data_IF_427183132800
#
_entry.id   IF_427183132800
#
_cell.length_a   1.000
_cell.length_b   1.000
_cell.length_c   1.000
_cell.angle_alpha   90.00
_cell.angle_beta   90.00
_cell.angle_gamma   90.00
#
_symmetry.space_group_name_H-M   'P 1'
#
loop_
_entity.id
_entity.type
_entity.pdbx_description
1 polymer ?
#
# COMPACT_ATOMS: atom_id res chain seq x y z
N UNK A 1 34.03 -55.90 -79.13
CA UNK A 1 34.37 -56.24 -77.88
C UNK A 1 33.50 -55.43 -76.76
N UNK A 2 32.81 -56.79 -76.39
CA UNK A 2 31.64 -57.30 -75.67
C UNK A 2 31.17 -56.55 -74.12
N UNK A 3 30.49 -55.90 -73.58
CA UNK A 3 30.39 -55.66 -71.89
C UNK A 3 28.63 -55.60 -72.04
N UNK A 4 27.92 -56.50 -71.05
CA UNK A 4 26.80 -57.23 -70.83
C UNK A 4 26.13 -56.04 -70.01
N UNK A 5 25.31 -55.92 -70.22
CA UNK A 5 24.36 -55.22 -69.14
C UNK A 5 23.85 -55.91 -68.21
N UNK A 6 23.72 -56.23 -67.54
CA UNK A 6 23.28 -56.66 -65.82
C UNK A 6 22.07 -55.93 -65.07
N UNK A 7 20.96 -56.05 -65.32
CA UNK A 7 19.72 -54.72 -64.22
C UNK A 7 19.67 -55.22 -62.93
N UNK A 8 20.21 -54.73 -61.95
CA UNK A 8 19.21 -54.98 -60.78
C UNK A 8 18.03 -54.49 -60.34
N UNK A 9 17.39 -55.22 -60.03
CA UNK A 9 15.76 -54.77 -59.92
C UNK A 9 16.37 -54.68 -58.03
N UNK A 10 15.97 -53.03 -57.74
CA UNK A 10 15.79 -52.98 -56.46
C UNK A 10 14.02 -53.21 -56.06
N UNK A 11 13.60 -53.52 -55.54
CA UNK A 11 12.56 -53.62 -54.35
C UNK A 11 12.12 -52.59 -53.46
N UNK A 12 11.53 -51.92 -53.32
CA UNK A 12 11.49 -50.75 -52.71
C UNK A 12 10.44 -50.87 -51.27
N UNK A 13 10.91 -50.95 -50.46
CA UNK A 13 9.66 -51.49 -49.33
C UNK A 13 9.70 -50.12 -48.57
N UNK A 14 8.41 -49.50 -49.07
CA UNK A 14 7.63 -48.44 -48.16
C UNK A 14 7.35 -49.07 -46.85
N UNK A 15 7.73 -48.74 -45.95
CA UNK A 15 7.34 -48.59 -44.37
C UNK A 15 7.04 -47.22 -43.97
N UNK A 16 5.58 -47.24 -43.83
CA UNK A 16 4.58 -46.46 -43.27
C UNK A 16 4.92 -45.99 -41.80
N UNK A 17 5.78 -45.44 -40.67
CA UNK A 17 5.86 -44.79 -39.76
C UNK A 17 4.51 -44.31 -39.81
N UNK A 18 2.95 -44.55 -38.93
CA UNK A 18 2.85 -44.14 -38.61
C UNK A 18 2.72 -43.13 -37.01
N UNK A 19 3.58 -41.80 -37.34
CA UNK A 19 3.98 -40.75 -35.71
C UNK A 19 2.45 -40.74 -35.13
N UNK A 20 1.92 -41.73 -34.40
CA UNK A 20 0.93 -40.86 -33.33
C UNK A 20 1.59 -39.65 -32.34
N UNK A 21 1.28 -38.16 -33.00
CA UNK A 21 1.63 -37.11 -32.30
C UNK A 21 0.62 -36.99 -30.86
N UNK A 22 1.13 -37.85 -29.84
CA UNK A 22 0.95 -37.20 -29.01
C UNK A 22 1.09 -35.44 -28.35
N UNK A 23 0.48 -34.95 -28.81
CA UNK A 23 -0.18 -33.48 -28.58
C UNK A 23 -0.15 -33.62 -27.09
N UNK A 24 0.77 -33.50 -26.10
CA UNK A 24 1.06 -33.34 -24.80
C UNK A 24 0.22 -31.55 -24.26
N UNK A 25 -0.51 -31.24 -24.46
CA UNK A 25 -0.95 -29.72 -24.36
C UNK A 25 -0.38 -29.84 -23.06
N UNK A 26 0.73 -28.75 -22.75
CA UNK A 26 1.19 -28.57 -21.89
C UNK A 26 0.30 -26.99 -21.18
N UNK A 27 -0.60 -27.51 -20.57
CA UNK A 27 -1.47 -26.46 -19.88
C UNK A 27 -0.72 -25.69 -18.77
N UNK A 28 0.29 -24.00 -19.45
CA UNK A 28 0.65 -23.48 -18.35
C UNK A 28 -0.53 -22.88 -17.39
N UNK A 29 -0.42 -23.25 -16.73
CA UNK A 29 -1.78 -22.85 -15.41
C UNK A 29 -0.90 -21.16 -15.36
N UNK A 30 -1.12 -20.24 -15.75
CA UNK A 30 -0.92 -18.95 -15.46
C UNK A 30 -1.20 -18.74 -14.01
N UNK A 31 0.34 -18.12 -13.33
CA UNK A 31 0.03 -18.26 -12.49
C UNK A 31 -0.98 -16.63 -12.06
N UNK A 32 -1.90 -16.81 -10.83
CA UNK A 32 -2.31 -15.42 -10.97
C UNK A 32 -1.80 -14.12 -10.53
N UNK A 33 -2.50 -13.14 -11.71
CA UNK A 33 -1.72 -11.81 -11.54
C UNK A 33 -1.87 -11.26 -10.64
N UNK A 34 -0.02 -11.22 -9.83
CA UNK A 34 -0.31 -10.14 -8.19
C UNK A 34 -0.30 -8.66 -8.85
N UNK A 35 -1.39 -8.64 -8.04
CA UNK A 35 -1.58 -6.75 -7.67
C UNK A 35 0.25 -6.28 -7.52
N UNK A 36 0.44 -4.98 -8.48
CA UNK A 36 1.23 -3.91 -8.07
C UNK A 36 1.38 -3.05 -6.78
N UNK A 37 2.03 -2.80 -5.80
CA UNK A 37 0.99 -2.13 -4.53
C UNK A 37 2.27 -1.32 -4.26
N UNK A 38 2.47 0.21 -4.87
CA UNK A 38 3.42 1.38 -4.46
C UNK A 38 3.81 1.27 -3.02
N UNK A 39 4.56 1.73 -2.46
CA UNK A 39 4.63 1.89 -0.81
C UNK A 39 5.62 3.34 -1.17
N UNK A 40 5.14 4.19 -0.28
CA UNK A 40 5.87 5.68 -0.38
C UNK A 40 6.95 5.49 0.55
N UNK A 41 8.18 6.69 0.51
CA UNK A 41 9.12 6.37 0.69
C UNK A 41 10.17 7.39 1.51
N UNK A 42 10.77 7.23 2.63
CA UNK A 42 11.37 8.27 3.32
C UNK A 42 12.14 8.96 2.00
N UNK A 43 12.98 10.34 2.38
CA UNK A 43 13.72 10.84 1.66
C UNK A 43 14.84 11.33 2.55
N UNK A 44 16.11 11.19 2.24
CA UNK A 44 17.61 11.72 2.80
C UNK A 44 18.00 12.19 1.79
N UNK A 45 17.71 13.86 2.17
CA UNK A 45 18.64 14.57 1.17
C UNK A 45 20.12 14.45 1.53
N UNK A 46 21.21 14.38 0.58
CA UNK A 46 22.64 14.26 0.08
C UNK A 46 23.46 15.47 1.57
N UNK A 47 24.11 14.68 2.32
CA UNK A 47 24.55 15.02 3.70
C UNK A 47 26.25 14.57 3.41
N UNK A 48 27.26 16.10 3.40
CA UNK A 48 28.50 15.59 2.97
C UNK A 48 28.96 14.81 1.65
N UNK A 49 29.07 13.70 2.09
CA UNK A 49 29.89 12.51 0.73
C UNK A 49 29.00 11.72 0.69
N UNK A 50 27.66 11.79 1.24
CA UNK A 50 26.45 10.86 1.15
C UNK A 50 25.75 11.38 0.06
N UNK A 51 25.39 10.57 -0.93
CA UNK A 51 24.19 10.87 -1.52
C UNK A 51 22.47 10.27 -0.90
N UNK A 52 21.92 11.89 -1.53
CA UNK A 52 20.57 11.46 -1.34
C UNK A 52 19.89 10.07 -1.18
N UNK A 53 19.39 9.38 -0.25
CA UNK A 53 18.04 8.15 -0.39
C UNK A 53 16.76 8.44 -0.40
N UNK A 54 16.28 7.30 -1.04
CA UNK A 54 14.50 7.08 -0.34
C UNK A 54 14.72 5.39 0.19
N UNK A 55 13.61 5.28 1.22
CA UNK A 55 13.89 3.94 2.30
C UNK A 55 12.52 3.97 2.67
N UNK A 56 12.19 2.78 2.85
CA UNK A 56 10.89 2.02 3.38
C UNK A 56 11.38 1.45 4.13
N UNK A 57 10.66 1.07 5.75
CA UNK A 57 11.17 0.35 6.78
C UNK A 57 10.68 -1.43 5.76
N UNK A 58 11.91 -2.02 5.99
CA UNK A 58 11.12 -3.83 4.92
C UNK A 58 10.16 -4.31 5.49
N UNK A 59 9.40 -4.16 6.29
CA UNK A 59 7.90 -4.27 7.38
C UNK A 59 6.99 -3.72 6.64
N UNK A 60 6.99 -3.04 5.70
CA UNK A 60 6.10 -2.69 4.72
C UNK A 60 5.97 -3.38 3.64
N UNK A 61 7.14 -3.36 3.10
CA UNK A 61 6.98 -4.68 1.78
C UNK A 61 6.87 -6.17 2.15
N UNK A 62 7.16 -6.61 3.63
CA UNK A 62 7.32 -7.58 3.55
C UNK A 62 5.45 -7.80 3.77
N UNK A 63 4.51 -6.64 4.66
CA UNK A 63 3.40 -7.39 4.57
C UNK A 63 2.76 -7.31 3.47
N UNK A 64 2.68 -6.48 2.63
CA UNK A 64 2.26 -6.30 1.28
C UNK A 64 2.36 -7.43 0.27
N UNK A 65 4.04 -7.91 0.57
CA UNK A 65 4.11 -9.47 0.05
C UNK A 65 3.84 -10.73 0.23
N UNK A 66 3.56 -10.95 1.93
CA UNK A 66 2.88 -12.07 2.72
C UNK A 66 1.56 -12.23 2.18
N UNK A 67 0.92 -11.26 1.69
CA UNK A 67 -0.49 -10.78 1.54
C UNK A 67 -0.99 -11.11 -0.04
N UNK A 68 -0.09 -11.68 -0.76
CA UNK A 68 0.40 -11.43 -2.44
C UNK A 68 0.30 -11.09 -3.24
N UNK A 69 0.27 -9.64 -2.60
CA UNK A 69 1.04 -8.13 -3.51
C UNK A 69 2.15 -8.36 -3.57
N UNK A 70 2.85 -7.75 -4.85
CA UNK A 70 4.19 -7.09 -5.09
C UNK A 70 4.12 -5.56 -4.76
N UNK A 71 5.18 -5.99 -3.76
CA UNK A 71 5.16 -3.72 -3.45
C UNK A 71 6.76 -3.70 -4.45
N UNK A 72 6.17 -2.40 -4.17
CA UNK A 72 7.49 -1.53 -5.12
C UNK A 72 7.57 -0.23 -4.45
N UNK A 73 8.88 -0.38 -4.07
CA UNK A 73 8.92 0.82 -3.17
C UNK A 73 9.07 2.32 -4.27
N UNK A 74 8.43 3.27 -3.78
CA UNK A 74 8.55 4.65 -4.83
C UNK A 74 9.07 5.66 -4.24
N UNK A 75 10.28 6.04 -5.32
CA UNK A 75 11.52 7.01 -5.16
C UNK A 75 10.60 8.37 -5.04
N UNK A 76 10.64 9.30 -4.02
CA UNK A 76 10.64 10.38 -3.81
C UNK A 76 10.54 11.86 -4.98
N UNK A 77 10.69 11.35 -6.44
CA UNK A 77 10.60 11.91 -7.41
C UNK A 77 9.32 12.95 -7.98
N UNK A 78 9.47 14.01 -7.98
CA UNK A 78 8.37 15.23 -7.67
C UNK A 78 8.58 15.20 -9.20
N UNK A 79 8.21 14.71 -10.08
CA UNK A 79 7.89 14.70 -11.87
C UNK A 79 6.62 14.44 -12.39
N UNK A 80 5.95 14.93 -13.08
CA UNK A 80 4.42 14.68 -13.36
C UNK A 80 4.10 13.60 -14.31
N UNK A 81 5.08 13.36 -15.00
CA UNK A 81 5.10 11.78 -15.92
C UNK A 81 5.38 10.66 -15.05
N UNK A 82 6.48 11.26 -13.84
CA UNK A 82 6.64 9.95 -13.08
C UNK A 82 5.58 9.54 -11.93
N UNK A 83 4.58 10.73 -11.43
CA UNK A 83 3.53 10.54 -10.79
C UNK A 83 2.45 10.13 -11.86
N UNK A 84 1.87 9.99 -12.87
CA UNK A 84 1.13 9.45 -14.03
C UNK A 84 1.25 8.11 -14.12
N UNK A 85 2.32 7.98 -14.07
CA UNK A 85 3.02 6.25 -14.71
C UNK A 85 2.94 5.68 -13.02
N UNK A 86 3.15 5.91 -12.02
CA UNK A 86 2.45 5.58 -10.70
C UNK A 86 1.25 5.24 -11.02
N UNK A 87 0.42 6.70 -11.05
CA UNK A 87 -1.18 5.74 -11.38
C UNK A 87 -1.38 5.43 -11.95
N UNK A 88 -0.58 5.13 -13.73
CA UNK A 88 -1.30 4.38 -14.72
C UNK A 88 -0.59 2.31 -14.12
N UNK A 89 0.18 2.18 -13.72
CA UNK A 89 0.79 1.09 -13.66
C UNK A 89 0.37 0.63 -11.75
N UNK A 90 0.21 1.08 -11.48
CA UNK A 90 0.00 0.58 -9.89
C UNK A 90 -1.03 0.26 -9.37
N UNK A 91 -1.67 -0.69 -8.65
CA UNK A 91 -2.85 -1.31 -8.49
C UNK A 91 -3.08 -0.74 -7.14
N UNK A 92 -2.46 -0.83 -6.49
CA UNK A 92 -2.75 -0.04 -5.00
C UNK A 92 -1.76 0.52 -4.55
N UNK A 93 -1.61 1.14 -3.32
CA UNK A 93 -0.89 2.70 -2.28
C UNK A 93 -0.75 2.37 -0.86
N UNK A 94 0.20 1.97 -0.44
CA UNK A 94 0.41 2.21 1.29
C UNK A 94 1.47 3.55 0.89
N UNK A 95 0.84 4.13 2.07
CA UNK A 95 1.35 5.78 2.65
C UNK A 95 1.79 4.83 3.63
N UNK A 96 2.84 5.53 3.96
CA UNK A 96 4.14 4.89 5.13
C UNK A 96 4.03 6.00 6.59
N UNK A 97 4.47 5.50 7.58
CA UNK A 97 4.97 6.92 8.89
C UNK A 97 5.64 7.42 8.04
N UNK A 98 5.98 8.51 8.78
CA UNK A 98 7.17 9.43 9.13
C UNK A 98 6.98 10.89 10.20
N UNK A 99 7.86 12.15 9.89
CA UNK A 99 7.88 13.30 10.33
C UNK A 99 6.52 13.96 10.41
N UNK A 100 6.28 15.02 10.96
CA UNK A 100 4.79 15.62 10.94
C UNK A 100 5.04 16.64 9.36
N UNK A 101 3.51 17.23 9.61
CA UNK A 101 3.21 17.60 7.79
C UNK A 101 3.47 19.34 8.30
N UNK A 102 3.80 19.60 7.40
CA UNK A 102 4.01 21.77 7.75
C UNK A 102 2.82 21.80 8.01
N UNK A 103 2.10 22.85 9.09
CA UNK A 103 1.22 23.21 9.92
C UNK A 103 0.56 24.20 8.86
N UNK A 104 1.01 24.29 7.99
CA UNK A 104 0.98 25.70 7.15
C UNK A 104 0.00 25.11 6.23
N UNK A 105 0.00 23.62 6.11
CA UNK A 105 -0.94 22.70 4.50
C UNK A 105 -2.51 22.92 5.07
N UNK A 106 -2.20 23.26 7.14
CA UNK A 106 -3.91 23.54 7.03
C UNK A 106 -4.21 24.73 7.66
N UNK A 107 -3.29 25.71 7.69
CA UNK A 107 -4.09 26.90 7.76
C UNK A 107 -3.25 27.45 9.55
N UNK A 108 -2.45 26.69 9.73
CA UNK A 108 -1.51 26.94 11.22
C UNK A 108 -0.30 27.04 11.22
N UNK A 109 -0.06 27.84 12.75
CA UNK A 109 1.29 28.40 13.20
C UNK A 109 1.67 26.61 13.78
N UNK A 110 3.54 26.27 13.29
CA UNK A 110 3.97 25.35 14.02
C UNK A 110 4.00 25.06 15.62
N UNK A 111 3.41 23.86 16.37
CA UNK A 111 3.53 23.73 17.60
C UNK A 111 5.21 23.37 18.08
N UNK A 112 5.95 24.00 19.03
CA UNK A 112 7.39 23.60 19.19
C UNK A 112 7.45 22.44 19.10
N UNK A 113 6.54 21.42 19.27
CA UNK A 113 7.00 20.04 19.57
C UNK A 113 7.16 19.11 17.81
N UNK A 114 6.57 20.27 16.68
CA UNK A 114 6.37 19.80 15.46
C UNK A 114 8.17 19.40 14.75
N UNK A 115 7.78 18.01 14.33
CA UNK A 115 9.01 17.81 13.25
C UNK A 115 8.92 17.80 11.72
N UNK A 116 8.99 18.85 11.07
CA UNK A 116 8.34 19.01 9.86
C UNK A 116 9.25 17.86 8.21
N UNK A 117 8.31 17.40 8.09
CA UNK A 117 8.94 16.42 6.69
C UNK A 117 9.42 17.51 5.65
N UNK A 118 11.03 16.49 5.26
CA UNK A 118 11.40 17.57 4.48
C UNK A 118 10.85 17.74 2.93
N UNK A 119 11.17 19.08 2.72
CA UNK A 119 9.94 19.65 1.15
C UNK A 119 9.52 18.59 -0.13
N UNK A 120 10.81 18.11 -0.20
CA UNK A 120 10.35 16.79 -1.35
C UNK A 120 9.80 16.42 -0.92
N UNK A 121 9.71 15.27 -0.01
CA UNK A 121 8.74 14.39 0.13
C UNK A 121 7.62 14.88 0.47
N UNK A 122 7.82 15.65 1.46
CA UNK A 122 6.23 16.63 1.63
C UNK A 122 5.18 16.87 -0.25
N UNK A 123 5.86 17.73 -0.78
CA UNK A 123 5.51 17.87 -2.27
C UNK A 123 5.01 16.70 -3.29
N UNK A 124 6.35 15.60 -3.01
CA UNK A 124 6.05 14.33 -4.13
C UNK A 124 4.74 13.65 -3.52
N UNK A 125 4.52 13.35 -1.74
CA UNK A 125 3.25 12.87 -1.11
C UNK A 125 2.14 13.32 -1.36
N UNK A 126 1.97 14.94 -1.16
CA UNK A 126 0.58 15.46 -1.22
C UNK A 126 0.35 15.02 -3.05
N UNK A 127 0.98 15.80 -3.94
CA UNK A 127 0.82 15.29 -5.09
C UNK A 127 0.55 13.99 -5.49
N UNK A 128 1.14 12.66 -4.85
CA UNK A 128 0.57 11.59 -5.01
C UNK A 128 -0.54 11.55 -4.53
N UNK A 129 -1.26 11.76 -3.36
CA UNK A 129 -1.87 11.47 -2.42
C UNK A 129 -3.59 12.30 -3.12
N UNK A 130 -3.02 13.41 -3.74
CA UNK A 130 -4.03 14.09 -4.38
C UNK A 130 -4.83 13.23 -5.86
N UNK A 131 -3.73 12.96 -6.16
CA UNK A 131 -3.83 11.99 -7.62
C UNK A 131 -4.68 10.44 -6.84
N UNK A 132 -3.97 10.23 -6.21
CA UNK A 132 -4.61 8.89 -5.99
C UNK A 132 -6.12 8.67 -5.70
N UNK A 133 -6.24 9.70 -4.61
CA UNK A 133 -7.55 10.33 -3.98
C UNK A 133 -8.66 10.31 -4.89
N UNK A 134 -8.10 11.59 -6.09
CA UNK A 134 -9.15 11.55 -6.92
C UNK A 134 -9.65 10.83 -8.04
N UNK A 135 -8.47 9.57 -8.04
CA UNK A 135 -8.78 8.69 -9.00
C UNK A 135 -9.66 7.51 -8.56
N UNK A 136 -9.52 7.52 -7.36
CA UNK A 136 -10.54 6.58 -6.61
C UNK A 136 -9.77 4.74 -6.75
N UNK A 137 -8.74 5.02 -6.76
CA UNK A 137 -7.93 3.73 -6.46
C UNK A 137 -7.28 3.62 -5.23
N UNK A 138 -7.29 1.95 -4.64
CA UNK A 138 -7.38 1.38 -3.72
C UNK A 138 -5.85 2.07 -3.00
N UNK A 139 -6.28 2.48 -1.43
CA UNK A 139 -5.20 3.20 -0.83
C UNK A 139 -5.37 2.71 0.91
N UNK A 140 -4.12 2.42 1.53
CA UNK A 140 -3.52 2.25 2.65
C UNK A 140 -3.18 3.35 3.25
N UNK A 141 -3.47 4.43 4.56
CA UNK A 141 -2.63 4.90 5.21
C UNK A 141 -2.14 4.46 6.71
N UNK A 142 -1.00 4.76 6.61
CA UNK A 142 -0.18 4.62 8.07
C UNK A 142 0.11 5.60 9.08
N UNK A 143 -0.12 5.97 10.14
CA UNK A 143 0.35 6.61 10.91
C UNK A 143 0.52 8.13 10.17
N UNK A 144 1.57 8.79 9.66
CA UNK A 144 1.65 10.15 8.74
C UNK A 144 1.00 9.95 7.23
N UNK A 145 0.43 8.91 6.85
CA UNK A 145 -0.52 8.58 6.19
C UNK A 145 -1.40 8.58 5.99
N UNK A 146 -2.65 8.47 6.99
CA UNK A 146 -3.99 8.52 7.59
C UNK A 146 -3.61 10.18 7.38
N UNK A 147 -3.04 11.11 8.24
CA UNK A 147 -3.18 11.93 8.17
C UNK A 147 -2.60 12.94 7.27
N UNK A 148 -1.80 12.42 6.44
CA UNK A 148 -1.56 13.06 5.45
C UNK A 148 -2.88 13.19 4.15
N UNK A 149 -3.40 11.97 4.21
CA UNK A 149 -4.63 11.91 3.27
C UNK A 149 -5.86 12.71 3.93
N UNK A 150 -5.80 12.90 5.30
CA UNK A 150 -7.04 13.71 5.93
C UNK A 150 -6.56 15.34 5.25
N UNK A 151 -5.18 15.84 5.62
CA UNK A 151 -5.13 16.57 5.41
C UNK A 151 -5.01 17.59 4.00
N UNK A 152 -4.75 16.59 2.89
CA UNK A 152 -4.98 16.10 1.85
C UNK A 152 -6.51 16.82 0.86
N UNK A 153 -7.25 15.97 1.96
CA UNK A 153 -8.98 15.83 1.94
C UNK A 153 -9.29 17.20 2.53
N UNK A 154 -8.38 18.21 3.17
CA UNK A 154 -9.02 19.49 3.14
C UNK A 154 -9.28 19.53 4.83
N UNK A 155 -8.73 18.67 5.68
CA UNK A 155 -8.86 18.27 7.17
C UNK A 155 -7.75 19.48 7.85
N UNK A 156 -7.86 18.94 9.20
CA UNK A 156 -6.60 19.76 10.17
C UNK A 156 -6.33 18.58 11.14
N UNK A 157 -5.41 19.03 11.71
CA UNK A 157 -4.19 18.30 12.99
C UNK A 157 -4.23 18.42 14.55
N UNK A 158 -4.94 18.06 15.25
CA UNK A 158 -3.96 18.17 16.54
C UNK A 158 -2.48 18.04 16.31
N UNK A 159 -2.02 19.12 16.76
CA UNK A 159 -0.48 19.29 16.29
C UNK A 159 0.73 18.49 18.14
N UNK A 160 -0.41 18.33 18.56
CA UNK A 160 0.87 17.50 20.09
C UNK A 160 -0.39 17.44 21.09
N UNK A 161 -0.87 15.90 20.92
CA UNK A 161 -1.31 15.11 21.89
C UNK A 161 -1.46 14.96 23.17
N UNK A 162 -0.40 15.20 24.06
CA UNK A 162 -0.30 15.55 25.07
C UNK A 162 -0.51 16.78 25.91
N UNK A 163 -0.73 18.50 24.73
CA UNK A 163 -0.25 19.63 24.85
C UNK A 163 -1.68 19.51 24.75
N UNK A 164 -2.60 19.13 24.28
CA UNK A 164 -3.94 19.90 23.35
C UNK A 164 -4.89 18.61 23.84
N UNK A 165 -5.03 17.86 23.70
CA UNK A 165 -5.82 16.69 24.51
C UNK A 165 -5.61 16.13 25.92
N UNK A 166 -4.05 16.00 26.32
CA UNK A 166 -3.75 15.34 27.07
C UNK A 166 -2.91 14.04 27.63
N UNK A 167 -2.67 13.84 28.28
CA UNK A 167 -1.56 12.35 27.82
C UNK A 167 -2.59 11.11 29.17
N UNK A 168 -3.57 10.89 28.91
CA UNK A 168 -4.40 9.90 29.15
C UNK A 168 -4.14 8.50 28.72
N UNK A 169 -3.78 8.09 27.72
CA UNK A 169 -3.26 7.59 26.62
C UNK A 169 -2.25 7.48 26.11
N UNK A 170 -1.13 6.30 26.15
CA UNK A 170 0.60 6.54 25.51
C UNK A 170 0.06 5.66 24.26
N UNK A 171 0.14 7.12 23.55
CA UNK A 171 0.23 6.59 21.95
C UNK A 171 1.71 6.63 21.20
N UNK A 172 2.69 6.46 22.40
CA UNK A 172 4.13 5.35 22.07
C UNK A 172 4.04 4.25 22.20
N UNK A 173 2.85 3.81 22.50
CA UNK A 173 2.61 1.80 23.18
C UNK A 173 1.68 1.47 22.85
N UNK A 174 1.37 -0.09 22.92
CA UNK A 174 0.16 -1.06 22.81
C UNK A 174 -0.74 -0.20 23.54
N UNK A 175 -2.16 0.20 22.93
CA UNK A 175 -3.05 0.78 23.70
C UNK A 175 -4.24 0.34 22.99
N UNK A 176 -5.54 0.49 23.62
CA UNK A 176 -6.86 -0.15 22.81
C UNK A 176 -7.82 0.74 21.96
N UNK A 177 -8.38 0.45 21.10
CA UNK A 177 -8.73 1.03 20.19
C UNK A 177 -10.71 0.86 20.14
N UNK A 178 -11.47 1.82 19.97
CA UNK A 178 -12.60 1.20 19.73
C UNK A 178 -13.25 1.37 18.43
N UNK A 179 -13.59 0.12 17.28
CA UNK A 179 -13.97 0.46 15.93
C UNK A 179 -15.81 0.62 15.45
N UNK A 180 -15.92 1.41 15.19
CA UNK A 180 -17.37 1.28 14.68
C UNK A 180 -18.00 0.24 14.01
N UNK A 181 -19.05 -0.30 14.42
CA UNK A 181 -19.84 -1.28 13.58
C UNK A 181 -20.02 -0.91 12.27
N UNK A 182 -19.80 -2.08 11.44
CA UNK A 182 -20.47 -1.54 10.36
C UNK A 182 -19.45 -1.22 9.42
N UNK A 183 -18.10 -0.80 9.69
CA UNK A 183 -17.00 -0.11 9.20
C UNK A 183 -16.44 -1.18 8.44
N UNK A 184 -15.80 -0.45 7.31
CA UNK A 184 -14.87 -1.89 6.66
C UNK A 184 -13.76 -1.93 7.65
N UNK A 185 -13.47 -1.24 8.43
CA UNK A 185 -12.26 -1.82 9.85
C UNK A 185 -12.92 -2.73 10.37
N UNK A 186 -14.19 -2.76 10.81
CA UNK A 186 -14.91 -3.71 11.79
C UNK A 186 -14.82 -5.05 10.61
N UNK A 187 -14.95 -5.32 9.77
CA UNK A 187 -15.07 -6.05 8.65
C UNK A 187 -14.46 -6.43 8.65
N UNK A 188 -12.95 -6.24 8.42
CA UNK A 188 -11.36 -6.20 8.11
C UNK A 188 -11.01 -7.48 9.19
N UNK A 189 -11.25 -6.66 10.53
CA UNK A 189 -10.47 -7.16 12.02
C UNK A 189 -11.50 -8.34 12.68
N UNK A 190 -12.70 -8.35 12.12
CA UNK A 190 -13.49 -9.22 12.89
C UNK A 190 -14.00 -8.73 14.37
N UNK A 191 -13.64 -7.47 14.57
CA UNK A 191 -13.57 -6.93 16.06
C UNK A 191 -14.03 -5.63 16.02
N UNK A 192 -14.13 -5.38 17.39
CA UNK A 192 -15.30 -3.87 17.54
C UNK A 192 -13.98 -3.15 18.54
N UNK A 193 -12.92 -3.58 18.62
CA UNK A 193 -12.16 -3.03 19.74
C UNK A 193 -10.88 -3.91 19.14
N UNK A 194 -9.13 -3.51 19.38
CA UNK A 194 -8.28 -4.11 19.12
C UNK A 194 -6.84 -3.37 20.08
N UNK A 195 -6.64 -3.78 20.19
CA UNK A 195 -4.83 -3.43 21.07
C UNK A 195 -3.61 -3.37 20.26
N UNK A 196 -3.68 -1.94 19.61
CA UNK A 196 -2.56 -1.85 18.73
C UNK A 196 -1.33 -0.83 18.73
N UNK A 197 0.06 -1.26 17.91
CA UNK A 197 1.12 -0.59 18.36
C UNK A 197 0.76 0.82 17.48
N UNK A 198 1.45 1.55 18.78
CA UNK A 198 1.46 3.23 18.10
C UNK A 198 2.61 3.65 18.55
N UNK A 199 2.87 4.91 17.46
CA UNK A 199 4.19 5.55 18.16
C UNK A 199 4.14 7.15 17.18
N UNK A 200 3.09 7.65 17.67
CA UNK A 200 2.61 9.51 17.29
C UNK A 200 2.43 9.99 18.35
N UNK A 201 2.61 11.47 18.17
CA UNK A 201 1.84 12.87 19.02
C UNK A 201 1.26 13.97 18.77
N UNK A 202 0.70 13.49 17.07
CA UNK A 202 -0.32 13.91 16.50
C UNK A 202 -1.70 13.07 16.29
N UNK A 203 -2.41 13.72 16.06
CA UNK A 203 -3.63 13.15 15.43
C UNK A 203 -4.56 14.04 14.37
N UNK A 204 -5.74 13.33 13.79
CA UNK A 204 -6.54 14.20 13.32
C UNK A 204 -7.54 14.97 14.29
N UNK A 205 -7.71 16.05 13.78
CA UNK A 205 -8.88 16.95 14.42
C UNK A 205 -10.12 17.19 13.41
N UNK A 206 -10.07 18.22 12.79
CA UNK A 206 -11.48 18.40 11.44
C UNK A 206 -10.94 17.42 10.51
N UNK A 207 -12.27 16.78 10.09
CA UNK A 207 -12.01 15.76 9.00
C UNK A 207 -12.22 16.56 7.42
N UNK A 208 -11.42 15.75 6.65
CA UNK A 208 -11.14 16.15 5.25
C UNK A 208 -12.75 15.62 4.58
N UNK A 209 -12.62 15.69 2.86
CA UNK A 209 -13.83 15.68 2.37
C UNK A 209 -13.47 13.70 2.19
N UNK A 210 -14.81 13.69 2.09
CA UNK A 210 -15.09 12.25 1.81
C UNK A 210 -14.53 11.22 2.67
N UNK A 211 -14.72 11.64 3.69
CA UNK A 211 -13.90 11.03 5.23
C UNK A 211 -14.63 10.27 6.19
N UNK A 212 -14.48 9.45 7.19
CA UNK A 212 -15.35 8.98 8.09
C UNK A 212 -14.45 8.52 9.07
N UNK A 213 -14.93 8.83 10.46
CA UNK A 213 -14.11 8.28 11.86
C UNK A 213 -14.77 6.79 11.90
N UNK A 214 -13.73 5.79 11.59
CA UNK A 214 -13.83 4.21 11.89
C UNK A 214 -13.43 3.54 13.25
N UNK A 215 -12.28 4.24 14.13
CA UNK A 215 -11.97 3.85 15.18
C UNK A 215 -11.30 5.15 16.55
N UNK A 216 -11.91 5.10 17.49
CA UNK A 216 -10.86 5.98 18.65
C UNK A 216 -10.23 4.90 19.73
N UNK A 217 -9.29 5.76 20.13
CA UNK A 217 -8.79 5.61 21.38
C UNK A 217 -9.92 5.96 23.02
N UNK A 218 -9.36 5.57 24.02
CA UNK A 218 -10.23 6.15 24.75
C UNK A 218 -10.27 7.70 25.48
N UNK A 219 -9.62 8.32 25.02
CA UNK A 219 -8.99 9.67 25.38
C UNK A 219 -9.49 10.55 23.86
N UNK A 220 -10.52 9.72 23.10
CA UNK A 220 -11.14 9.89 22.24
C UNK A 220 -10.19 10.49 20.76
N UNK A 221 -8.67 10.45 20.73
CA UNK A 221 -7.92 10.95 19.83
C UNK A 221 -8.51 9.80 18.58
N UNK A 222 -8.65 10.48 17.04
CA UNK A 222 -8.95 9.31 15.92
C UNK A 222 -8.12 8.95 15.78
N UNK A 223 -8.19 7.20 15.76
CA UNK A 223 -7.67 6.06 15.52
C UNK A 223 -7.59 5.96 14.74
N UNK A 224 -8.58 5.74 13.11
CA UNK A 224 -8.60 5.13 12.23
C UNK A 224 -9.77 5.78 11.27
N UNK A 225 -9.70 6.57 9.90
CA UNK A 225 -10.51 6.74 8.78
C UNK A 225 -10.42 5.80 7.76
N UNK A 226 -11.87 5.86 6.82
CA UNK A 226 -12.53 5.18 5.51
C UNK A 226 -12.45 5.86 4.91
N UNK A 227 -12.75 5.70 3.27
CA UNK A 227 -13.65 6.92 2.46
C UNK A 227 -15.26 6.31 2.18
N UNK A 228 -15.53 7.39 2.13
CA UNK A 228 -17.49 7.27 2.28
C UNK A 228 -17.62 7.32 1.03
N UNK A 229 -17.00 7.18 -0.21
CA UNK A 229 -17.34 7.48 -1.91
C UNK A 229 -17.36 6.17 -2.61
N UNK A 230 -17.38 5.11 -1.44
CA UNK A 230 -17.71 3.99 -2.25
C UNK A 230 -16.13 2.85 -2.69
N UNK A 231 -15.19 3.79 -2.76
CA UNK A 231 -13.86 3.76 -2.74
C UNK A 231 -12.75 2.71 -1.74
N UNK A 232 -12.55 1.88 -2.13
CA UNK A 232 -11.50 1.83 -0.97
C UNK A 232 -9.94 2.84 -0.24
N UNK A 233 -10.56 3.40 0.74
CA UNK A 233 -9.34 3.65 1.48
C UNK A 233 -9.50 3.00 2.93
N UNK A 234 -8.34 2.53 3.65
CA UNK A 234 -8.33 2.38 5.03
C UNK A 234 -7.31 3.41 5.10
N UNK A 235 -7.09 3.93 6.17
CA UNK A 235 -5.91 4.70 7.27
C UNK A 235 -6.34 4.54 8.83
N UNK A 236 -5.63 3.83 9.06
CA UNK A 236 -5.14 3.69 9.99
C UNK A 236 -3.70 4.31 11.07
N UNK A 237 -3.89 5.14 12.42
CA UNK A 237 -2.98 5.60 13.01
C UNK A 237 -2.04 5.36 13.58
N UNK A 238 -2.07 3.67 13.88
CA UNK A 238 -1.10 2.58 14.62
C UNK A 238 -0.33 2.01 13.48
N UNK A 239 0.89 1.43 13.52
CA UNK A 239 1.56 0.28 12.91
C UNK A 239 1.52 -0.67 12.73
N UNK A 240 0.19 -1.34 12.14
CA UNK A 240 0.03 -2.81 12.09
C UNK A 240 0.91 -3.65 11.53
N UNK A 241 2.14 -2.87 10.49
CA UNK A 241 3.46 -3.46 9.78
C UNK A 241 4.46 -4.14 10.84
N UNK A 242 4.55 -3.34 12.24
CA UNK A 242 4.91 -3.29 13.36
C UNK A 242 4.67 -4.26 14.68
N UNK A 243 3.38 -4.60 14.26
CA UNK A 243 2.98 -5.81 15.39
C UNK A 243 3.32 -7.11 15.61
N UNK A 244 3.36 -7.46 16.38
CA UNK A 244 3.63 -9.25 16.76
C UNK A 244 2.73 -10.06 16.26
N UNK A 245 1.27 -9.46 16.48
CA UNK A 245 0.24 -10.44 15.75
C UNK A 245 0.25 -9.95 14.44
N UNK A 246 0.22 -11.00 13.47
CA UNK A 246 0.28 -11.18 13.03
C UNK A 246 -0.78 -11.30 11.42
N UNK A 247 -1.84 -11.69 12.77
CA UNK A 247 -3.49 -11.95 12.20
C UNK A 247 -3.96 -10.25 11.98
N UNK A 248 -3.72 -9.63 12.69
CA UNK A 248 -3.71 -8.53 12.63
C UNK A 248 -3.67 -7.25 11.34
N UNK A 249 -1.96 -6.95 11.09
CA UNK A 249 -1.33 -7.03 10.26
C UNK A 249 -2.13 -7.54 8.81
N UNK A 250 -1.86 -8.91 8.84
CA UNK A 250 -2.39 -9.50 7.30
C UNK A 250 -3.64 -9.53 7.16
N UNK A 251 -4.83 -9.12 7.70
CA UNK A 251 -6.34 -8.53 8.16
C UNK A 251 -5.93 -6.96 7.19
N UNK A 252 -5.35 -6.58 7.97
CA UNK A 252 -5.27 -5.28 7.56
C UNK A 252 -4.29 -4.91 6.05
N UNK A 253 -3.25 -5.31 5.92
CA UNK A 253 -2.38 -5.73 4.41
C UNK A 253 -3.17 -6.44 3.70
N UNK A 254 -4.13 -7.33 3.94
CA UNK A 254 -4.32 -8.26 3.23
C UNK A 254 -5.97 -7.88 2.69
N UNK A 255 -6.19 -6.62 3.23
CA UNK A 255 -7.69 -6.18 2.71
C UNK A 255 -7.45 -5.07 1.17
N UNK A 256 -6.04 -4.33 1.76
CA UNK A 256 -5.68 -3.84 0.22
C UNK A 256 -5.78 -4.94 -0.91
N UNK A 257 -4.46 -5.72 -0.51
CA UNK A 257 -4.62 -6.67 -1.99
C UNK A 257 -5.39 -7.26 -2.54
N UNK A 258 -6.27 -7.29 -1.52
CA UNK A 258 -7.59 -8.36 -1.86
C UNK A 258 -8.26 -7.52 -3.28
N UNK A 259 -8.73 -6.31 -2.40
CA UNK A 259 -9.08 -5.23 -3.51
C UNK A 259 -8.69 -4.90 -5.11
N UNK A 260 -7.39 -4.83 -4.74
CA UNK A 260 -6.15 -4.66 -5.87
C UNK A 260 -6.15 -5.71 -6.67
N UNK A 261 -6.72 -7.18 -6.23
CA UNK A 261 -6.83 -8.10 -6.97
C UNK A 261 -7.73 -8.39 -8.24
N UNK A 262 -7.11 -8.42 -8.97
CA UNK A 262 -8.24 -9.02 -10.09
C UNK A 262 -8.82 -9.79 -9.97
N UNK A 263 -10.72 -9.88 -10.51
CA UNK A 263 -11.71 -10.76 -10.56
C UNK A 263 -11.25 -12.44 -10.39
N UNK A 264 -11.27 -13.22 -9.24
CA UNK A 264 -10.85 -14.47 -10.22
C UNK A 264 -11.73 -14.79 -11.34
N UNK A 265 -11.22 -15.40 -12.40
CA UNK A 265 -12.14 -15.91 -13.32
C UNK A 265 -12.79 -17.06 -13.34
N UNK A 266 -14.32 -17.38 -12.86
CA UNK A 266 -14.81 -18.20 -12.57
C UNK A 266 -14.72 -19.30 -13.98
N UNK A 267 -14.55 -20.33 -13.61
CA UNK A 267 -14.25 -21.19 -14.49
C UNK A 267 -15.56 -22.19 -14.94
#
# INVERSE_FOLDING_TARGET
MSHTNRAARHIAFFISICTLGMAAGCGQTQSPVRPLIGITSVYEPAKDREPAKTSAAFAYARAVAENGGVPVVLPTIDDERVLQAYLRELDGLVLIGGDDIPPQAYGEEPHETVEVLVPQRYEFERKLIARWFAAGKPMLGVCLGMQFTNVVAGGTMVQDIPSEIGATVNHRAYHRVLIEPGSTLARVLKAREASVLSNHHQAVDDLGKNLRVVARSEDGVVEALERIDGRFGLFVQWHPEAMTDRAHRDAVYGALVRVCSPPKRSR
#
